data_IF_569501234108
#
_entry.id   IF_569501234108
#
_cell.length_a   1.000
_cell.length_b   1.000
_cell.length_c   1.000
_cell.angle_alpha   90.00
_cell.angle_beta   90.00
_cell.angle_gamma   90.00
#
_symmetry.space_group_name_H-M   'P 1'
#
loop_
_entity.id
_entity.type
_entity.pdbx_description
1 polymer ?
#
# COMPACT_ATOMS: atom_id res chain seq x y z
N UNK A 1 -22.12 27.24 17.59
CA UNK A 1 -22.62 26.44 16.74
C UNK A 1 -21.77 26.99 15.78
N UNK A 2 -21.26 25.35 14.81
CA UNK A 2 -20.37 25.49 13.79
C UNK A 2 -21.51 26.32 12.77
N UNK A 3 -20.75 26.89 11.65
CA UNK A 3 -21.72 27.57 10.49
C UNK A 3 -22.08 26.24 9.59
N UNK A 4 -22.95 26.40 8.79
CA UNK A 4 -23.51 24.93 8.57
C UNK A 4 -22.62 24.07 7.42
N UNK A 5 -21.81 24.64 6.53
CA UNK A 5 -21.00 24.15 5.62
C UNK A 5 -20.08 23.95 6.31
N UNK A 6 -18.85 24.53 7.53
CA UNK A 6 -18.47 23.83 8.24
C UNK A 6 -18.63 22.36 8.79
N UNK A 7 -19.86 22.59 9.44
CA UNK A 7 -20.10 21.01 9.97
C UNK A 7 -20.42 19.99 9.14
N UNK A 8 -20.88 20.51 7.76
CA UNK A 8 -20.88 19.50 6.76
C UNK A 8 -19.75 18.70 6.27
N UNK A 9 -18.72 19.55 6.33
CA UNK A 9 -17.91 19.20 5.81
C UNK A 9 -16.58 18.45 6.82
N UNK A 10 -16.94 18.87 7.91
CA UNK A 10 -16.15 18.10 9.19
C UNK A 10 -17.16 16.70 9.14
N UNK A 11 -18.49 16.11 9.10
CA UNK A 11 -19.17 15.33 8.54
C UNK A 11 -18.88 14.26 7.55
N UNK A 12 -18.55 15.29 6.52
CA UNK A 12 -18.04 14.21 5.17
C UNK A 12 -16.36 13.84 5.47
N UNK A 13 -15.62 14.77 6.41
CA UNK A 13 -14.55 14.16 6.29
C UNK A 13 -14.32 12.99 7.68
N UNK A 14 -14.96 12.93 8.36
CA UNK A 14 -15.59 11.63 9.19
C UNK A 14 -15.93 10.46 8.59
N UNK A 15 -17.08 10.78 7.28
CA UNK A 15 -17.43 9.91 6.62
C UNK A 15 -16.16 9.01 6.04
N UNK A 16 -15.39 9.98 5.62
CA UNK A 16 -14.09 9.61 4.36
C UNK A 16 -12.84 8.75 5.55
N UNK A 17 -12.55 9.28 6.59
CA UNK A 17 -12.12 8.76 7.82
C UNK A 17 -12.59 7.17 7.99
N UNK A 18 -14.12 7.69 8.90
CA UNK A 18 -14.61 6.27 8.75
C UNK A 18 -14.53 5.26 7.68
N UNK A 19 -14.92 5.12 6.19
CA UNK A 19 -14.39 3.85 5.36
C UNK A 19 -13.51 4.13 5.37
N UNK A 20 -12.36 4.69 5.18
CA UNK A 20 -10.89 4.48 5.18
C UNK A 20 -10.48 3.12 6.32
N UNK A 21 -11.45 3.81 7.72
CA UNK A 21 -11.07 2.24 8.80
C UNK A 21 -12.07 1.06 8.51
N UNK A 22 -13.27 1.26 7.56
CA UNK A 22 -14.45 -0.03 7.20
C UNK A 22 -13.94 -0.79 6.29
N UNK A 23 -12.89 -0.05 5.52
CA UNK A 23 -11.83 -0.88 4.22
C UNK A 23 -12.91 -0.24 2.62
N UNK A 24 -13.57 0.81 2.89
CA UNK A 24 -14.17 0.89 2.05
C UNK A 24 -13.90 2.35 1.51
N UNK A 25 -12.40 1.96 0.54
CA UNK A 25 -11.86 2.85 0.16
C UNK A 25 -12.39 3.83 -1.50
N UNK A 26 -13.64 3.59 -1.71
CA UNK A 26 -14.21 4.11 -3.01
C UNK A 26 -14.75 5.79 -2.30
N UNK A 27 -15.33 5.87 -1.74
CA UNK A 27 -15.74 7.24 -0.71
C UNK A 27 -14.15 8.04 -0.21
N UNK A 28 -13.18 7.20 0.28
CA UNK A 28 -11.48 8.70 0.41
C UNK A 28 -11.34 8.62 -1.29
N UNK A 29 -11.54 8.02 -2.35
CA UNK A 29 -10.69 8.22 -3.13
C UNK A 29 -11.90 9.28 -4.16
N UNK A 30 -13.11 9.24 -4.02
CA UNK A 30 -13.97 9.76 -4.85
C UNK A 30 -14.08 11.26 -4.00
N UNK A 31 -13.77 11.62 -2.64
CA UNK A 31 -13.86 12.75 -1.80
C UNK A 31 -12.86 13.06 -1.16
N UNK A 32 -11.89 12.21 -1.19
CA UNK A 32 -11.11 12.83 -0.27
C UNK A 32 -9.76 13.98 -1.33
N UNK A 33 -9.89 14.15 -2.17
CA UNK A 33 -9.30 15.09 -3.11
C UNK A 33 -9.99 16.67 -3.31
N UNK A 34 -11.37 16.07 -3.07
CA UNK A 34 -12.25 17.33 -3.12
C UNK A 34 -12.31 17.66 -1.42
N UNK A 35 -12.23 17.36 -0.66
CA UNK A 35 -12.12 17.24 0.69
C UNK A 35 -10.41 18.37 1.41
N UNK A 36 -9.67 17.98 0.64
CA UNK A 36 -8.66 18.28 0.61
C UNK A 36 -8.84 19.87 0.21
N UNK A 37 -9.01 19.90 -0.98
CA UNK A 37 -9.43 21.25 -1.94
C UNK A 37 -9.77 22.42 -1.10
N UNK A 38 -10.98 21.98 -1.00
CA UNK A 38 -12.10 22.73 0.35
C UNK A 38 -11.37 23.07 1.58
N UNK A 39 -10.83 22.02 1.63
CA UNK A 39 -9.84 22.42 3.31
C UNK A 39 -8.79 23.29 3.37
N UNK A 40 -8.25 23.30 1.92
CA UNK A 40 -7.41 24.20 0.93
C UNK A 40 -8.06 25.89 1.33
N UNK A 41 -9.34 25.88 0.87
CA UNK A 41 -9.54 27.64 1.24
C UNK A 41 -9.23 28.17 1.96
N UNK A 42 -10.03 27.47 3.21
CA UNK A 42 -10.71 28.25 4.50
C UNK A 42 -9.81 28.04 5.65
N UNK A 43 -8.69 29.31 5.80
CA UNK A 43 -7.75 29.14 7.24
C UNK A 43 -8.90 28.86 8.55
N UNK A 44 -9.51 28.62 8.24
CA UNK A 44 -10.29 28.32 10.02
C UNK A 44 -10.47 26.33 10.23
N UNK A 45 -10.30 25.96 8.91
CA UNK A 45 -10.13 24.70 9.01
C UNK A 45 -8.88 24.10 8.77
N UNK A 46 -7.09 24.69 9.12
CA UNK A 46 -5.83 24.12 9.11
C UNK A 46 -6.08 22.90 10.26
N UNK A 47 -6.58 23.05 10.95
CA UNK A 47 -6.44 22.33 11.95
C UNK A 47 -6.73 20.49 11.86
N UNK A 48 -8.00 20.80 10.61
CA UNK A 48 -8.46 19.06 10.07
C UNK A 48 -7.78 18.94 8.98
N UNK A 49 -7.22 19.49 8.07
CA UNK A 49 -6.06 19.34 7.22
C UNK A 49 -4.80 19.01 8.19
N UNK A 50 -4.36 19.20 9.18
CA UNK A 50 -3.14 18.29 10.21
C UNK A 50 -3.21 17.36 10.38
N UNK A 51 -4.74 17.18 10.88
CA UNK A 51 -5.63 16.01 11.81
C UNK A 51 -5.23 14.98 10.23
N UNK A 52 -6.05 14.82 9.10
CA UNK A 52 -5.94 14.43 8.15
C UNK A 52 -5.01 14.13 7.09
N UNK A 53 -3.97 14.75 7.03
CA UNK A 53 -2.73 14.29 6.05
C UNK A 53 -2.09 13.21 6.05
N UNK A 54 -2.10 12.42 7.27
CA UNK A 54 -1.83 10.89 7.12
C UNK A 54 -2.75 10.11 6.96
N UNK A 55 -3.73 10.09 6.87
CA UNK A 55 -5.17 9.69 5.99
C UNK A 55 -4.84 9.19 4.51
N UNK A 56 -5.09 10.63 4.14
CA UNK A 56 -4.92 11.17 2.60
C UNK A 56 -3.72 10.84 2.08
N UNK A 57 -2.73 10.93 3.01
CA UNK A 57 -1.06 10.28 2.09
C UNK A 57 -1.82 8.92 2.15
N UNK A 58 -2.16 8.02 2.92
CA UNK A 58 -1.69 7.00 2.61
C UNK A 58 -3.09 6.10 1.63
N UNK A 59 -4.60 7.10 1.38
CA UNK A 59 -5.50 7.11 0.28
C UNK A 59 -4.67 7.03 -0.82
N UNK A 60 -4.10 8.24 -0.91
CA UNK A 60 -3.04 8.71 -2.44
C UNK A 60 -2.13 7.47 -2.81
N UNK A 61 -1.33 7.41 -1.87
CA UNK A 61 -0.32 6.08 -1.94
C UNK A 61 -1.26 4.68 -2.34
N UNK A 62 -2.37 4.15 -2.17
CA UNK A 62 -3.22 3.02 -2.54
C UNK A 62 -4.01 3.75 -4.31
N UNK A 63 -3.89 4.74 -4.14
CA UNK A 63 -4.80 4.79 -5.41
C UNK A 63 -3.60 5.03 -6.17
N UNK A 64 -2.78 4.92 -5.96
CA UNK A 64 -0.84 5.56 -6.66
C UNK A 64 -1.23 6.83 -7.40
N UNK A 65 -1.90 8.20 -6.57
CA UNK A 65 -1.28 9.29 -7.26
C UNK A 65 0.03 9.78 -6.55
N UNK A 66 0.99 9.41 -7.12
CA UNK A 66 2.35 9.27 -6.16
C UNK A 66 2.95 10.80 -6.05
N UNK A 67 2.47 11.50 -7.50
CA UNK A 67 3.12 12.67 -7.96
C UNK A 67 2.29 13.24 -6.04
N UNK A 68 1.12 13.58 -5.95
CA UNK A 68 0.24 14.21 -4.89
C UNK A 68 1.18 13.36 -3.38
N UNK A 69 1.31 12.61 -3.95
CA UNK A 69 2.17 11.65 -2.33
C UNK A 69 3.37 12.91 -1.86
N UNK A 70 3.91 12.71 -3.12
CA UNK A 70 5.18 13.61 -2.80
C UNK A 70 5.03 14.92 -2.56
N UNK A 71 4.67 15.66 -3.44
CA UNK A 71 4.30 17.11 -2.98
C UNK A 71 3.46 17.43 -2.18
N UNK A 72 2.18 16.52 -1.85
CA UNK A 72 1.56 17.28 -0.55
C UNK A 72 2.74 16.30 0.70
N UNK A 73 3.25 15.13 0.99
CA UNK A 73 4.15 15.13 2.19
C UNK A 73 5.11 15.69 2.47
N UNK A 74 5.70 15.98 1.49
CA UNK A 74 6.79 17.01 1.66
C UNK A 74 6.78 18.62 2.44
N UNK A 75 5.34 18.75 1.52
CA UNK A 75 4.86 20.09 2.58
C UNK A 75 4.43 19.91 4.02
N UNK A 76 3.77 19.07 4.48
CA UNK A 76 3.36 18.54 5.28
C UNK A 76 4.03 17.78 6.26
N UNK A 77 5.32 17.39 6.04
CA UNK A 77 6.37 17.49 6.97
C UNK A 77 7.11 18.51 7.09
N UNK A 78 7.29 19.40 6.42
CA UNK A 78 8.05 20.94 6.78
C UNK A 78 6.68 21.31 7.96
N UNK A 79 5.65 21.34 7.89
CA UNK A 79 4.58 21.92 8.78
C UNK A 79 4.63 20.99 10.03
N UNK A 80 4.83 20.04 10.15
CA UNK A 80 4.64 19.17 11.15
C UNK A 80 6.06 19.28 12.27
N UNK A 81 7.13 19.73 11.63
CA UNK A 81 8.32 19.35 11.93
C UNK A 81 8.50 20.96 12.82
N UNK A 82 7.46 22.23 11.98
CA UNK A 82 7.54 23.62 12.50
C UNK A 82 6.56 23.66 13.82
N UNK A 83 6.04 22.47 13.94
CA UNK A 83 5.05 22.37 15.11
C UNK A 83 5.25 21.12 16.07
N UNK A 84 6.65 20.89 16.28
CA UNK A 84 6.83 19.47 17.07
C UNK A 84 6.05 18.11 16.85
N UNK A 85 5.10 18.43 16.07
CA UNK A 85 4.39 17.02 15.94
C UNK A 85 5.26 15.72 15.11
N UNK A 86 5.85 14.70 15.99
CA UNK A 86 6.51 14.05 15.53
C UNK A 86 6.10 12.64 14.98
N UNK A 87 4.71 12.74 15.46
CA UNK A 87 4.12 11.62 15.06
C UNK A 87 3.96 11.76 13.42
N UNK A 88 3.21 12.71 13.00
CA UNK A 88 2.71 13.55 12.03
C UNK A 88 3.93 13.33 10.94
N UNK A 89 4.97 13.13 11.67
CA UNK A 89 6.70 13.90 11.13
C UNK A 89 6.71 12.17 10.29
N UNK A 90 6.01 10.84 11.61
CA UNK A 90 6.90 9.66 10.82
C UNK A 90 6.18 9.14 10.01
N UNK A 91 4.55 9.66 9.86
CA UNK A 91 3.54 8.88 9.15
C UNK A 91 3.91 9.46 7.52
N UNK A 92 3.43 10.78 7.48
CA UNK A 92 3.87 11.43 5.70
C UNK A 92 5.18 10.82 5.17
N UNK A 93 6.56 11.05 6.08
CA UNK A 93 7.79 10.29 6.03
C UNK A 93 7.94 9.53 4.90
N UNK A 94 6.72 8.25 5.97
CA UNK A 94 7.00 6.72 5.56
C UNK A 94 5.97 6.93 4.71
N UNK A 95 5.37 7.38 4.02
CA UNK A 95 4.43 7.41 2.75
C UNK A 95 5.39 8.21 1.89
N UNK A 96 5.96 9.16 2.00
CA UNK A 96 6.99 9.84 1.27
C UNK A 96 8.13 8.41 0.52
N UNK A 97 8.85 7.85 1.94
CA UNK A 97 9.72 7.15 1.27
C UNK A 97 9.19 5.64 0.21
N UNK A 98 8.13 5.38 0.56
CA UNK A 98 7.64 4.46 -0.49
C UNK A 98 7.15 4.85 -1.52
N UNK A 99 6.52 6.54 -1.83
CA UNK A 99 6.62 7.02 -3.05
C UNK A 99 7.75 7.24 -3.92
N UNK A 100 9.19 7.45 -3.15
CA UNK A 100 10.15 7.51 -3.74
C UNK A 100 11.08 6.31 -4.26
N UNK A 101 10.32 5.28 -3.35
CA UNK A 101 10.80 3.50 -3.71
C UNK A 101 10.28 2.83 -4.81
N UNK A 102 8.77 3.38 -4.94
CA UNK A 102 8.11 3.39 -6.06
C UNK A 102 9.08 3.76 -7.66
N UNK A 103 9.78 4.65 -7.58
CA UNK A 103 10.47 5.38 -8.59
C UNK A 103 11.52 4.52 -8.77
N UNK A 104 12.33 4.31 -8.13
CA UNK A 104 13.20 3.31 -7.47
C UNK A 104 14.49 4.22 -7.48
N UNK A 105 13.97 5.06 -6.42
CA UNK A 105 14.94 6.07 -5.16
C UNK A 105 15.24 5.14 -4.34
N UNK A 106 15.76 4.35 -4.01
CA UNK A 106 15.86 3.51 -2.87
C UNK A 106 16.92 4.03 -1.59
N UNK A 107 17.94 4.69 -2.21
CA UNK A 107 18.81 5.56 -1.34
C UNK A 107 17.53 7.01 -0.67
N UNK A 108 16.93 7.43 -1.75
CA UNK A 108 16.51 8.25 -1.14
C UNK A 108 15.04 7.94 -0.22
N UNK A 109 14.62 6.76 -0.31
CA UNK A 109 13.74 5.80 0.97
C UNK A 109 14.70 5.48 2.06
N UNK A 110 15.30 4.96 1.63
CA UNK A 110 16.42 4.70 3.33
C UNK A 110 16.52 5.95 4.06
N UNK A 111 16.88 7.09 3.09
CA UNK A 111 17.16 8.75 4.06
C UNK A 111 15.99 9.17 4.84
N UNK A 112 15.20 8.73 4.40
CA UNK A 112 13.86 9.22 4.63
C UNK A 112 13.61 8.60 5.84
N UNK A 113 14.14 7.23 5.65
CA UNK A 113 13.05 6.08 6.76
C UNK A 113 14.17 6.37 8.00
N UNK A 114 15.50 6.16 8.08
CA UNK A 114 16.79 7.07 8.77
C UNK A 114 16.29 8.15 9.37
N UNK A 115 15.78 9.20 8.98
CA UNK A 115 15.58 10.45 9.37
C UNK A 115 14.50 10.37 10.53
N UNK A 116 13.31 9.19 10.60
CA UNK A 116 12.64 8.88 11.70
C UNK A 116 12.15 7.38 12.55
N UNK A 117 13.82 7.00 12.25
CA UNK A 117 13.87 5.78 13.39
C UNK A 117 14.10 5.93 14.68
N UNK A 118 15.04 7.14 14.90
CA UNK A 118 15.06 7.53 16.32
C UNK A 118 13.59 8.19 16.96
N UNK A 119 12.40 8.72 16.37
CA UNK A 119 10.82 8.86 16.61
C UNK A 119 10.20 7.84 16.70
N UNK A 120 10.36 6.29 16.35
CA UNK A 120 9.59 5.18 16.24
C UNK A 120 9.42 4.41 17.88
N UNK A 121 10.53 5.17 18.84
CA UNK A 121 10.51 4.00 20.18
C UNK A 121 10.19 4.61 21.01
N UNK A 122 8.27 4.94 21.30
CA UNK A 122 7.59 5.64 22.34
C UNK A 122 7.88 5.12 23.37
N UNK A 123 8.21 3.67 23.36
CA UNK A 123 7.29 3.04 24.54
C UNK A 123 6.42 2.01 24.10
N UNK A 124 5.35 3.20 23.67
CA UNK A 124 3.94 2.03 23.26
C UNK A 124 4.29 2.09 21.67
N UNK A 125 3.68 1.27 20.64
CA UNK A 125 3.51 0.50 19.33
C UNK A 125 2.39 1.22 19.15
N UNK A 126 2.45 2.48 18.12
CA UNK A 126 1.74 3.42 17.60
C UNK A 126 1.37 2.76 15.80
N UNK A 127 0.23 4.09 15.81
CA UNK A 127 0.09 3.68 13.86
C UNK A 127 1.35 4.41 13.19
N UNK A 128 1.98 4.99 13.71
CA UNK A 128 3.09 5.84 13.26
C UNK A 128 4.39 4.81 13.24
N UNK A 129 4.78 4.42 13.94
CA UNK A 129 5.60 3.03 13.97
C UNK A 129 5.25 1.95 13.51
N UNK A 130 3.90 1.48 12.93
CA UNK A 130 3.67 0.47 12.39
C UNK A 130 3.97 1.18 10.88
N UNK A 131 3.50 2.35 10.36
CA UNK A 131 3.89 3.03 9.02
C UNK A 131 4.72 2.70 8.75
N UNK A 132 5.90 3.27 9.69
CA UNK A 132 7.86 3.52 9.42
C UNK A 132 8.10 1.97 9.45
N UNK A 133 7.72 0.93 9.83
CA UNK A 133 8.18 0.00 9.72
C UNK A 133 7.63 -0.89 8.47
N UNK A 134 6.38 -1.00 8.11
CA UNK A 134 5.62 -1.12 6.80
C UNK A 134 6.64 -0.42 5.52
N UNK A 135 6.95 0.83 5.91
CA UNK A 135 8.03 1.40 4.55
C UNK A 135 8.87 0.65 4.86
N UNK A 136 9.99 0.52 5.68
CA UNK A 136 11.45 -0.29 6.21
C UNK A 136 11.07 -1.87 5.22
N UNK A 137 9.83 -2.54 5.42
CA UNK A 137 9.98 -4.02 4.88
C UNK A 137 9.50 -4.20 3.66
N UNK A 138 8.82 -2.97 3.31
CA UNK A 138 8.74 -2.81 1.74
C UNK A 138 10.27 -2.33 0.92
N UNK A 139 11.17 -1.41 1.56
CA UNK A 139 12.40 -1.27 1.21
C UNK A 139 13.10 -2.51 1.16
N UNK A 140 13.26 -3.41 2.34
CA UNK A 140 14.09 -3.91 2.45
C UNK A 140 13.27 -5.63 1.29
N UNK A 141 12.20 -5.37 1.06
CA UNK A 141 11.36 -6.34 -0.19
C UNK A 141 12.16 -6.23 -1.72
N UNK A 142 11.98 -4.70 -1.64
CA UNK A 142 12.31 -4.39 -2.96
C UNK A 142 14.30 -4.45 -3.50
N UNK A 143 14.55 -4.40 -2.23
CA UNK A 143 15.62 -4.80 -2.60
C UNK A 143 16.17 -6.47 -2.54
N UNK A 144 15.02 -7.55 -2.38
CA UNK A 144 15.20 -8.86 -2.60
C UNK A 144 15.93 -9.22 -0.68
N UNK A 145 16.00 -8.25 0.01
CA UNK A 145 16.15 -8.76 1.23
C UNK A 145 14.76 -9.56 2.07
N UNK A 146 13.94 -10.68 1.64
CA UNK A 146 13.06 -10.92 1.89
C UNK A 146 12.91 -11.70 2.94
N UNK A 147 14.03 -12.52 3.68
CA UNK A 147 13.83 -13.28 5.10
C UNK A 147 14.00 -11.96 6.01
N UNK A 148 14.43 -10.71 6.14
CA UNK A 148 15.00 -9.19 6.69
C UNK A 148 13.60 -8.97 6.79
N UNK A 149 13.01 -8.51 5.61
CA UNK A 149 11.49 -7.76 5.46
C UNK A 149 10.12 -8.69 6.14
N UNK A 150 9.86 -10.37 5.77
CA UNK A 150 9.19 -11.22 6.69
C UNK A 150 9.41 -10.85 8.36
N UNK A 151 10.82 -11.16 8.87
CA UNK A 151 11.10 -10.74 9.94
C UNK A 151 10.21 -9.67 10.20
N UNK A 152 10.74 -8.40 9.78
CA UNK A 152 10.01 -6.89 10.52
C UNK A 152 8.27 -7.22 10.43
N UNK A 153 7.99 -7.78 9.29
CA UNK A 153 6.53 -7.48 9.19
C UNK A 153 6.67 -8.85 10.20
N UNK A 154 6.76 -9.71 10.43
CA UNK A 154 6.28 -10.80 11.89
C UNK A 154 6.31 -10.00 13.16
N UNK A 155 7.71 -9.31 13.35
CA UNK A 155 7.80 -8.56 14.48
C UNK A 155 6.58 -7.16 14.94
N UNK A 156 6.52 -6.30 14.03
CA UNK A 156 5.63 -5.47 13.66
C UNK A 156 4.35 -6.18 13.99
N UNK A 157 3.46 -6.93 13.26
CA UNK A 157 2.38 -7.82 13.62
C UNK A 157 2.15 -8.10 15.20
N UNK A 158 3.00 -8.82 15.94
CA UNK A 158 3.24 -9.20 17.18
C UNK A 158 2.83 -7.83 18.43
N UNK A 159 3.94 -6.78 17.35
CA UNK A 159 3.49 -5.61 18.45
C UNK A 159 2.68 -5.27 18.16
N UNK A 160 1.84 -4.50 17.26
CA UNK A 160 0.39 -4.53 16.87
C UNK A 160 -0.61 -5.68 17.38
N UNK A 161 -0.45 -6.47 17.62
CA UNK A 161 -1.48 -7.38 18.45
C UNK A 161 -1.32 -7.11 19.77
N UNK A 162 -0.31 -7.06 20.13
CA UNK A 162 -0.26 -6.38 22.05
C UNK A 162 -0.76 -4.92 22.22
N UNK A 163 -1.01 -4.02 21.36
CA UNK A 163 -1.01 -2.80 21.72
C UNK A 163 -2.96 -3.06 21.19
N UNK A 164 -3.05 -4.01 20.60
CA UNK A 164 -4.65 -3.90 19.74
C UNK A 164 -4.79 -3.38 18.71
N UNK A 165 -3.78 -2.59 17.65
CA UNK A 165 -3.84 -2.26 17.07
C UNK A 165 -3.85 -3.41 15.86
N UNK A 166 -4.23 -4.26 15.89
CA UNK A 166 -5.15 -5.35 14.72
C UNK A 166 -6.12 -5.50 14.74
N UNK A 167 -6.66 -4.74 16.22
CA UNK A 167 -8.23 -4.24 15.71
C UNK A 167 -8.71 -3.34 14.39
N UNK A 168 -7.58 -2.14 13.73
CA UNK A 168 -7.85 -1.80 12.79
C UNK A 168 -7.82 -2.57 11.65
N UNK A 169 -8.78 -2.68 10.98
CA UNK A 169 -8.70 -4.01 9.82
C UNK A 169 -7.65 -3.44 8.52
N UNK A 170 -7.64 -2.00 8.32
CA UNK A 170 -6.88 -1.48 7.77
C UNK A 170 -5.15 -1.75 7.87
N UNK A 171 -4.81 -1.63 8.88
CA UNK A 171 -3.56 -2.10 9.21
C UNK A 171 -2.91 -3.72 9.51
N UNK A 172 -4.03 -4.35 9.83
CA UNK A 172 -3.81 -6.09 9.79
C UNK A 172 -4.09 -6.23 8.03
N UNK A 173 -4.70 -5.58 7.26
CA UNK A 173 -4.75 -5.69 5.93
C UNK A 173 -3.66 -5.56 5.06
N UNK A 174 -3.17 -4.44 5.72
CA UNK A 174 -1.78 -3.68 4.94
C UNK A 174 -0.40 -4.56 5.44
N UNK A 175 -0.51 -5.02 6.64
CA UNK A 175 0.36 -5.98 6.96
C UNK A 175 0.79 -7.43 6.58
N UNK A 176 -0.99 -7.92 5.94
CA UNK A 176 -0.93 -9.22 6.08
C UNK A 176 -0.95 -9.80 4.57
N UNK A 177 -0.94 -8.71 3.33
CA UNK A 177 -0.58 -8.66 2.20
C UNK A 177 1.09 -8.32 2.02
N UNK A 178 1.55 -7.09 2.81
CA UNK A 178 2.78 -6.94 2.92
C UNK A 178 4.08 -8.32 2.83
N UNK A 179 3.39 -9.27 3.91
CA UNK A 179 3.87 -10.23 4.00
C UNK A 179 3.35 -11.53 3.50
N UNK A 180 2.65 -11.52 3.11
CA UNK A 180 2.32 -12.30 2.21
C UNK A 180 3.28 -12.26 0.72
N UNK A 181 3.41 -10.91 0.14
CA UNK A 181 3.95 -10.69 -0.63
C UNK A 181 5.68 -11.32 -0.99
N UNK A 182 6.23 -10.71 0.56
CA UNK A 182 7.37 -10.97 0.73
C UNK A 182 7.56 -12.53 0.81
N UNK A 183 6.48 -13.42 1.51
CA UNK A 183 6.78 -14.84 1.26
C UNK A 183 7.09 -15.53 -0.23
N UNK A 184 5.74 -14.81 -0.74
CA UNK A 184 5.97 -15.19 -2.45
C UNK A 184 6.79 -14.94 -2.78
N UNK A 185 7.67 -13.68 -2.89
CA UNK A 185 8.81 -12.70 -3.72
C UNK A 185 10.19 -14.06 -3.49
N UNK A 186 9.91 -14.45 -1.57
CA UNK A 186 10.97 -15.35 -1.48
C UNK A 186 10.63 -17.15 -2.30
N UNK A 187 9.65 -17.46 -2.06
CA UNK A 187 9.30 -18.27 -2.62
C UNK A 187 9.82 -18.40 -4.40
N UNK A 188 9.70 -17.47 -5.16
CA UNK A 188 10.13 -17.34 -6.36
C UNK A 188 11.58 -17.05 -6.07
N UNK A 189 12.10 -16.48 -5.37
CA UNK A 189 13.68 -16.55 -5.54
C UNK A 189 14.29 -17.53 -5.52
N UNK A 190 13.77 -18.65 -4.40
CA UNK A 190 13.87 -19.81 -4.01
C UNK A 190 14.10 -20.72 -4.92
N UNK A 191 12.99 -20.99 -6.10
CA UNK A 191 12.45 -21.79 -7.06
C UNK A 191 12.33 -22.87 -6.58
N UNK A 192 12.30 -24.44 -6.73
CA UNK A 192 11.53 -25.67 -6.40
C UNK A 192 11.98 -25.99 -5.10
N UNK A 193 13.41 -25.70 -4.40
CA UNK A 193 13.28 -25.86 -3.06
C UNK A 193 12.53 -25.64 -2.24
N UNK A 194 11.80 -24.62 -2.50
CA UNK A 194 11.04 -24.30 -1.46
C UNK A 194 9.58 -24.90 -0.63
N UNK A 195 10.00 -24.62 0.19
CA UNK A 195 8.90 -25.79 1.45
C UNK A 195 7.03 -25.29 1.00
N UNK A 196 7.06 -26.54 1.47
CA UNK A 196 5.20 -26.82 1.36
C UNK A 196 4.93 -25.84 2.44
N UNK A 197 5.44 -25.70 3.39
CA UNK A 197 5.42 -24.65 4.99
C UNK A 197 5.27 -23.75 4.05
N UNK A 198 5.55 -22.71 3.23
CA UNK A 198 5.27 -21.59 2.86
C UNK A 198 4.26 -21.19 1.67
N UNK A 199 3.81 -22.25 1.22
CA UNK A 199 2.73 -22.67 0.41
C UNK A 199 1.77 -22.53 1.28
N UNK A 200 1.81 -23.20 2.27
CA UNK A 200 0.52 -23.14 3.20
C UNK A 200 0.45 -21.52 3.96
N UNK A 201 1.75 -21.05 4.18
CA UNK A 201 1.34 -19.86 5.05
C UNK A 201 1.04 -18.52 4.02
N UNK A 202 1.14 -18.40 2.83
CA UNK A 202 0.57 -17.86 1.71
C UNK A 202 -1.07 -17.93 1.25
N UNK A 203 -0.90 -19.73 1.51
CA UNK A 203 -2.53 -20.03 1.41
C UNK A 203 -3.44 -19.95 2.65
N UNK A 204 -2.71 -19.06 3.60
CA UNK A 204 -3.87 -19.30 4.91
C UNK A 204 -3.81 -17.28 4.80
N UNK A 205 -2.87 -16.39 4.11
CA UNK A 205 -3.37 -14.87 4.28
C UNK A 205 -4.00 -14.57 2.84
N UNK A 206 -3.97 -15.96 2.12
CA UNK A 206 -5.08 -15.40 0.68
C UNK A 206 -6.44 -15.52 1.96
N UNK A 207 -6.88 -16.61 2.20
CA UNK A 207 -8.30 -16.73 2.98
C UNK A 207 -8.17 -15.69 3.90
N UNK A 208 -7.17 -15.30 4.67
CA UNK A 208 -7.56 -14.08 5.61
C UNK A 208 -8.02 -12.69 4.81
N UNK A 209 -7.30 -13.08 3.49
CA UNK A 209 -7.27 -11.28 3.06
C UNK A 209 -8.96 -11.42 2.12
N UNK A 210 -9.38 -12.46 1.97
CA UNK A 210 -10.58 -12.86 1.32
C UNK A 210 -11.75 -12.49 2.14
N UNK A 211 -11.68 -13.18 3.62
CA UNK A 211 -12.69 -12.86 4.60
C UNK A 211 -13.10 -11.96 5.50
N UNK A 212 -11.54 -11.19 5.61
CA UNK A 212 -11.47 -9.71 6.19
C UNK A 212 -10.92 -8.47 5.64
N UNK A 213 -10.53 -8.50 4.61
CA UNK A 213 -9.79 -7.62 4.16
C UNK A 213 -10.40 -6.91 3.45
N UNK A 214 -12.07 -6.93 2.87
CA UNK A 214 -13.16 -6.55 2.31
C UNK A 214 -12.19 -6.45 0.60
N UNK A 215 -13.11 -5.35 -0.15
CA UNK A 215 -12.49 -5.06 -1.48
C UNK A 215 -11.33 -4.94 -1.87
N UNK A 216 -10.31 -4.63 -1.04
CA UNK A 216 -9.24 -4.22 -0.75
C UNK A 216 -8.04 -5.44 -0.78
N UNK A 217 -8.57 -6.28 0.02
CA UNK A 217 -8.40 -7.20 0.46
C UNK A 217 -8.45 -8.68 -0.66
N UNK A 218 -9.47 -8.80 -1.34
CA UNK A 218 -10.06 -9.55 -2.37
C UNK A 218 -8.77 -9.43 -3.52
N UNK A 219 -8.70 -8.15 -3.80
CA UNK A 219 -7.41 -7.65 -4.74
C UNK A 219 -5.96 -8.07 -4.45
N UNK A 220 -5.68 -7.93 -3.14
CA UNK A 220 -4.37 -8.82 -2.92
C UNK A 220 -4.72 -9.97 -2.65
N UNK A 221 -5.93 -10.98 -2.12
CA UNK A 221 -5.86 -12.23 -2.33
C UNK A 221 -5.11 -12.99 -3.52
N UNK A 222 -5.92 -11.92 -4.77
CA UNK A 222 -5.81 -12.35 -6.06
C UNK A 222 -4.29 -12.56 -6.75
N UNK A 223 -3.85 -11.68 -6.71
CA UNK A 223 -2.68 -11.06 -6.69
C UNK A 223 -1.62 -12.16 -5.93
N UNK A 224 -1.82 -12.79 -4.61
CA UNK A 224 -0.90 -13.71 -4.19
C UNK A 224 -1.49 -15.23 -4.89
N UNK A 225 -2.66 -15.56 -5.28
CA UNK A 225 -2.96 -16.82 -5.76
C UNK A 225 -2.33 -16.55 -7.13
N UNK A 226 -2.34 -15.81 -8.11
CA UNK A 226 -1.47 -15.83 -9.27
C UNK A 226 -0.49 -16.11 -9.46
N UNK A 227 0.65 -15.51 -8.46
CA UNK A 227 1.93 -15.87 -8.28
C UNK A 227 1.88 -17.48 -7.83
N UNK A 228 1.23 -17.69 -6.90
CA UNK A 228 1.50 -19.22 -6.13
C UNK A 228 1.07 -20.21 -7.39
N UNK A 229 -0.23 -20.06 -8.55
CA UNK A 229 -0.67 -20.49 -9.65
C UNK A 229 0.75 -20.70 -10.60
N UNK A 230 0.93 -19.15 -10.78
CA UNK A 230 2.16 -19.05 -11.54
C UNK A 230 3.68 -19.95 -11.35
N UNK A 231 3.94 -20.08 -10.17
CA UNK A 231 4.88 -20.79 -9.46
C UNK A 231 5.14 -22.43 -9.75
N UNK A 232 3.67 -22.48 -9.55
CA UNK A 232 3.15 -24.33 -9.31
C UNK A 232 3.25 -24.99 -10.55
N UNK A 233 3.50 -23.87 -11.58
CA UNK A 233 3.72 -24.21 -13.33
C UNK A 233 2.28 -24.61 -13.82
N UNK A 234 1.15 -23.91 -13.34
CA UNK A 234 -0.28 -24.17 -14.24
C UNK A 234 -0.67 -22.50 -14.13
N UNK A 235 0.00 -22.03 -15.37
CA UNK A 235 -0.06 -20.73 -15.61
C UNK A 235 -1.50 -19.99 -16.64
N UNK A 236 -1.86 -21.39 -17.10
CA UNK A 236 -2.57 -20.72 -18.47
C UNK A 236 -4.02 -20.53 -17.86
N UNK A 237 -4.74 -21.13 -17.20
CA UNK A 237 -5.90 -21.21 -16.39
C UNK A 237 -5.79 -20.61 -14.61
N UNK A 238 -5.33 -21.27 -13.68
CA UNK A 238 -5.55 -20.49 -12.41
C UNK A 238 -5.06 -19.10 -12.55
N UNK A 239 -3.56 -19.28 -12.95
CA UNK A 239 -3.03 -18.11 -12.53
C UNK A 239 -3.53 -16.62 -13.28
N UNK A 240 -4.26 -17.25 -14.51
CA UNK A 240 -4.87 -16.13 -15.37
C UNK A 240 -6.11 -15.75 -14.93
N UNK A 241 -6.75 -16.51 -14.53
CA UNK A 241 -8.17 -16.18 -13.75
C UNK A 241 -7.77 -15.05 -12.72
N UNK A 242 -6.82 -15.78 -11.85
CA UNK A 242 -6.60 -14.96 -9.96
C UNK A 242 -5.99 -13.78 -10.86
N UNK A 243 -5.22 -13.31 -11.72
CA UNK A 243 -4.87 -12.25 -12.28
C UNK A 243 -6.07 -11.06 -13.03
N UNK A 244 -6.91 -11.77 -13.54
CA UNK A 244 -7.97 -11.20 -14.18
C UNK A 244 -8.69 -10.59 -13.11
N UNK A 245 -9.60 -11.59 -11.76
CA UNK A 245 -9.99 -11.02 -10.54
C UNK A 245 -9.12 -9.85 -9.64
N UNK A 246 -8.07 -9.85 -9.82
CA UNK A 246 -7.00 -8.88 -9.32
C UNK A 246 -6.73 -7.47 -10.14
N UNK A 247 -7.26 -7.81 -11.09
CA UNK A 247 -7.85 -6.68 -11.75
C UNK A 247 -9.10 -6.10 -11.79
N UNK A 248 -10.04 -6.85 -11.83
CA UNK A 248 -11.24 -6.08 -11.54
C UNK A 248 -11.49 -5.57 -10.25
N UNK A 249 -11.49 -5.88 -8.80
CA UNK A 249 -10.66 -5.71 -7.39
C UNK A 249 -10.34 -4.45 -7.39
N UNK A 250 -8.98 -4.18 -7.89
CA UNK A 250 -8.20 -3.02 -8.58
C UNK A 250 -8.97 -2.08 -9.01
N UNK A 251 -9.33 -2.58 -10.43
CA UNK A 251 -10.04 -1.81 -11.03
C UNK A 251 -11.62 -0.85 -10.08
N UNK A 252 -12.21 -1.22 -9.33
CA UNK A 252 -13.13 -0.89 -8.58
C UNK A 252 -13.05 -0.33 -7.27
N UNK A 253 -11.83 -0.53 -6.72
CA UNK A 253 -11.51 0.21 -5.49
C UNK A 253 -10.59 1.59 -6.02
N UNK A 254 -10.22 1.57 -7.62
CA UNK A 254 -9.17 2.46 -8.19
C UNK A 254 -7.93 2.64 -7.23
N UNK A 255 -7.03 1.87 -7.36
CA UNK A 255 -5.52 1.32 -7.26
C UNK A 255 -5.05 1.17 -7.83
N UNK A 256 -5.42 2.62 -8.70
CA UNK A 256 -4.27 2.48 -10.22
C UNK A 256 -2.99 1.77 -10.33
N UNK A 257 -2.03 2.23 -9.63
CA UNK A 257 -0.37 1.32 -9.02
C UNK A 257 -0.89 0.08 -9.67
N UNK A 258 -1.51 -1.00 -8.46
CA UNK A 258 -1.50 -2.12 -8.26
C UNK A 258 -2.44 -2.67 -9.67
N UNK A 259 -3.40 -1.61 -10.08
CA UNK A 259 -3.96 -1.99 -11.49
C UNK A 259 -3.11 -2.26 -12.71
N UNK A 260 -2.04 -1.39 -12.75
CA UNK A 260 -0.96 -0.87 -13.10
C UNK A 260 0.09 -2.22 -13.62
N UNK A 261 0.33 -2.54 -12.17
CA UNK A 261 1.26 -3.51 -11.71
C UNK A 261 0.05 -5.05 -12.45
N UNK A 262 -0.49 -5.25 -11.79
CA UNK A 262 -1.39 -6.42 -12.38
C UNK A 262 -1.63 -6.37 -13.98
N UNK A 263 -1.48 -5.24 -14.83
CA UNK A 263 -1.87 -5.13 -16.36
C UNK A 263 -0.32 -5.30 -16.76
N UNK A 264 0.43 -4.83 -16.46
CA UNK A 264 2.29 -5.32 -17.05
C UNK A 264 2.38 -6.74 -16.57
N UNK A 265 1.76 -7.44 -15.81
CA UNK A 265 2.09 -8.55 -15.58
C UNK A 265 1.10 -9.94 -16.49
N UNK A 266 -0.02 -9.32 -16.64
CA UNK A 266 -1.29 -9.85 -17.51
C UNK A 266 -0.50 -10.08 -19.18
N UNK A 267 0.32 -9.06 -19.56
CA UNK A 267 0.59 -8.60 -21.03
C UNK A 267 2.24 -9.51 -20.92
N UNK A 268 3.49 -9.48 -19.93
CA UNK A 268 4.29 -10.28 -19.65
C UNK A 268 3.84 -11.91 -19.87
N UNK A 269 2.71 -12.62 -18.77
CA UNK A 269 2.03 -13.94 -19.20
C UNK A 269 2.02 -14.22 -20.57
N UNK A 270 1.66 -13.55 -21.66
CA UNK A 270 1.57 -14.32 -22.76
C UNK A 270 0.12 -15.13 -23.02
N UNK A 271 -0.72 -14.89 -21.77
CA UNK A 271 -1.37 -15.64 -21.80
C UNK A 271 -3.01 -15.00 -22.27
N UNK A 272 -3.35 -13.65 -23.00
CA UNK A 272 -4.17 -13.46 -23.38
C UNK A 272 -3.70 -12.06 -24.71
N UNK A 273 -4.50 -12.43 -25.95
CA UNK A 273 -4.53 -11.86 -27.27
C UNK A 273 -4.53 -9.80 -26.84
N UNK A 274 -5.43 -9.95 -25.68
CA UNK A 274 -5.22 -8.05 -25.54
C UNK A 274 -4.60 -8.12 -24.28
N UNK A 275 -3.38 -8.57 -23.69
CA UNK A 275 -2.61 -8.19 -23.14
C UNK A 275 -1.89 -7.29 -23.30
N UNK A 276 -1.60 -7.16 -24.92
CA UNK A 276 -0.68 -5.94 -24.99
C UNK A 276 -0.93 -4.75 -25.27
N UNK A 277 -2.96 -4.38 -25.23
CA UNK A 277 -3.69 -3.49 -24.70
C UNK A 277 -3.48 -3.01 -23.32
N UNK A 278 -3.65 -3.95 -22.50
CA UNK A 278 -3.48 -3.57 -20.88
C UNK A 278 -1.85 -3.13 -20.62
N UNK A 279 -0.93 -4.16 -20.76
CA UNK A 279 0.60 -3.58 -20.86
C UNK A 279 1.40 -2.10 -21.36
N UNK A 280 0.14 -1.55 -22.21
CA UNK A 280 0.50 -0.04 -22.95
C UNK A 280 -0.53 0.81 -21.76
N UNK A 281 -1.40 0.12 -21.27
CA UNK A 281 -1.91 1.00 -20.65
C UNK A 281 -0.92 1.21 -19.07
N UNK A 282 -0.49 0.05 -19.05
CA UNK A 282 0.30 -0.19 -17.37
C UNK A 282 1.59 0.72 -17.70
N UNK A 283 2.51 0.73 -18.87
CA UNK A 283 3.38 1.21 -18.96
C UNK A 283 2.99 2.86 -19.15
N UNK A 284 2.11 3.55 -19.75
CA UNK A 284 1.83 4.87 -19.41
C UNK A 284 1.91 5.61 -18.04
N UNK A 285 0.62 4.38 -17.42
CA UNK A 285 0.95 4.89 -16.09
C UNK A 285 2.25 5.02 -15.49
N UNK A 286 2.79 3.88 -15.16
CA UNK A 286 4.35 4.24 -15.22
C UNK A 286 5.33 4.72 -15.80
N UNK A 287 4.92 5.77 -16.66
CA UNK A 287 5.76 6.92 -17.19
C UNK A 287 5.04 8.00 -16.78
N UNK A 288 3.74 8.35 -16.88
CA UNK A 288 3.10 9.36 -15.84
C UNK A 288 3.62 9.48 -14.43
N UNK A 289 3.66 8.59 -13.88
CA UNK A 289 4.26 8.87 -12.52
C UNK A 289 5.62 8.42 -12.00
N UNK A 290 6.11 8.23 -13.36
CA UNK A 290 7.77 8.00 -13.15
C UNK A 290 8.04 6.47 -12.16
N UNK A 291 7.31 5.59 -12.40
CA UNK A 291 7.72 4.37 -11.37
C UNK A 291 8.90 3.48 -12.32
N UNK A 292 9.45 3.14 -11.52
CA UNK A 292 10.16 1.88 -11.99
C UNK A 292 9.24 0.51 -11.91
N UNK A 293 9.16 0.27 -13.33
CA UNK A 293 8.04 -0.67 -13.67
C UNK A 293 8.34 -2.57 -13.33
N UNK A 294 9.38 -2.54 -13.56
CA UNK A 294 9.67 -4.21 -13.02
C UNK A 294 9.94 -4.38 -11.63
N UNK A 295 10.85 -3.69 -10.89
CA UNK A 295 11.22 -4.19 -9.47
C UNK A 295 9.56 -3.18 -8.94
N UNK A 296 8.94 -2.43 -9.28
CA UNK A 296 7.74 -2.50 -8.70
C UNK A 296 6.63 -3.15 -8.86
N UNK A 297 6.76 -3.81 -9.86
CA UNK A 297 6.02 -5.23 -10.30
C UNK A 297 6.28 -6.46 -9.39
N UNK A 298 7.74 -6.72 -9.06
CA UNK A 298 8.09 -7.60 -8.47
C UNK A 298 8.01 -7.41 -6.66
N UNK A 299 7.67 -6.06 -6.42
CA UNK A 299 7.28 -5.71 -5.34
C UNK A 299 6.05 -6.45 -4.70
N UNK A 300 4.77 -5.56 -6.25
CA UNK A 300 3.20 -5.79 -5.73
C UNK A 300 3.22 -6.63 -6.60
N UNK A 301 3.45 -7.38 -7.38
CA UNK A 301 2.69 -8.25 -8.15
C UNK A 301 3.69 -9.57 -8.67
N UNK A 302 4.59 -10.20 -7.18
CA UNK A 302 5.17 -11.18 -7.32
C UNK A 302 4.71 -11.96 -8.96
N UNK A 303 5.73 -12.84 -10.04
CA UNK A 303 5.19 -13.74 -10.79
C UNK A 303 6.68 -14.26 -10.91
N UNK A 304 6.39 -15.84 -11.15
CA UNK A 304 7.62 -16.86 -11.56
C UNK A 304 7.20 -16.68 -13.27
N UNK A 305 8.55 -16.88 -14.07
CA UNK A 305 8.68 -16.59 -14.77
C UNK A 305 9.85 -16.66 -15.70
#
# INVERSE_FOLDING_TARGET
QLPSAEFELLRQSFDVVSAAVELDFCPVIEQGPRICLSLGADPSLRWLRAVLSAPLAFAWLYTGDLATVRRECARWRVAALERGNLLRVVEVTACLAIAELYRGEVERSRELLAEIEGSIDTGVFSVSAAAARFAHAAVLAYEGRFVEAIALCKKTQRQAGRTGLLSLRLIRCILEDLLGRCELARLIAEGREASHLERRRIARRVTWLRVHGGVMGHGFAAVLCAGLASFDGDPDSEARAAWLEAEFAFSVCGFAAHLAAVRYRLDASGCDPSGHVRGGKARQYFEVQSIEAQRFCDLVAPLYG
#
